data_IF_806126825337
#
_entry.id   IF_806126825337
#
_cell.length_a   1.000
_cell.length_b   1.000
_cell.length_c   1.000
_cell.angle_alpha   90.00
_cell.angle_beta   90.00
_cell.angle_gamma   90.00
#
_symmetry.space_group_name_H-M   'P 1'
#
loop_
_entity.id
_entity.type
_entity.pdbx_description
1 polymer ?
#
# COMPACT_ATOMS: atom_id res chain seq x y z
N UNK A 1 -8.19 21.24 -10.81
CA UNK A 1 -7.68 20.52 -9.65
C UNK A 1 -9.11 19.66 -9.58
N UNK A 2 -10.28 19.50 -9.80
CA UNK A 2 -11.35 18.92 -9.55
C UNK A 2 -10.87 17.79 -10.70
N UNK A 3 -10.91 18.31 -12.14
CA UNK A 3 -10.63 17.10 -13.02
C UNK A 3 -9.71 16.36 -13.00
N UNK A 4 -8.44 16.64 -12.40
CA UNK A 4 -7.09 15.87 -11.75
C UNK A 4 -7.52 14.65 -11.40
N UNK A 5 -8.14 14.88 -10.05
CA UNK A 5 -8.49 14.25 -9.02
C UNK A 5 -9.33 13.24 -9.50
N UNK A 6 -10.82 13.64 -10.58
CA UNK A 6 -11.41 12.76 -11.23
C UNK A 6 -10.73 12.07 -12.32
N UNK A 7 -9.58 11.95 -13.48
CA UNK A 7 -9.35 11.58 -13.88
C UNK A 7 -8.22 10.35 -13.38
N UNK A 8 -8.01 10.62 -11.84
CA UNK A 8 -7.14 9.95 -11.95
C UNK A 8 -7.86 8.53 -11.35
N UNK A 9 -8.99 9.00 -10.61
CA UNK A 9 -10.26 7.55 -10.28
C UNK A 9 -10.57 6.87 -11.39
N UNK A 10 -10.46 7.53 -13.00
CA UNK A 10 -11.14 7.36 -14.01
C UNK A 10 -10.13 6.06 -14.07
N UNK A 11 -8.86 6.25 -14.38
CA UNK A 11 -7.73 5.47 -14.82
C UNK A 11 -7.45 4.45 -13.59
N UNK A 12 -7.46 4.80 -12.05
CA UNK A 12 -8.02 3.35 -11.36
C UNK A 12 -9.00 2.08 -11.64
N UNK A 13 -10.74 3.24 -11.75
CA UNK A 13 -11.14 2.13 -12.48
C UNK A 13 -11.11 1.59 -13.64
N UNK A 14 -10.23 2.35 -14.78
CA UNK A 14 -10.19 1.00 -15.80
C UNK A 14 -9.16 0.26 -15.73
N UNK A 15 -7.75 0.63 -14.82
CA UNK A 15 -6.70 -0.57 -14.41
C UNK A 15 -7.07 -1.72 -13.69
N UNK A 16 -8.62 -0.97 -13.00
CA UNK A 16 -8.86 -2.12 -12.28
C UNK A 16 -9.53 -3.49 -12.98
N UNK A 17 -10.28 -2.89 -14.13
CA UNK A 17 -11.04 -3.86 -14.86
C UNK A 17 -10.22 -4.52 -15.46
N UNK A 18 -8.87 -4.31 -16.08
CA UNK A 18 -8.25 -4.52 -16.93
C UNK A 18 -7.39 -5.50 -15.90
N UNK A 19 -7.18 -5.78 -14.78
CA UNK A 19 -6.46 -6.81 -13.92
C UNK A 19 -6.94 -8.07 -14.13
N UNK A 20 -6.24 -9.22 -13.70
CA UNK A 20 -6.60 -10.60 -13.86
C UNK A 20 -8.09 -10.90 -12.60
N UNK A 21 -8.58 -11.77 -12.91
CA UNK A 21 -10.00 -11.94 -12.26
C UNK A 21 -8.93 -12.86 -10.86
N UNK A 22 -9.71 -12.30 -9.74
CA UNK A 22 -9.33 -12.81 -8.60
C UNK A 22 -7.90 -12.35 -7.81
N UNK A 23 -7.60 -11.10 -8.05
CA UNK A 23 -6.12 -10.43 -8.03
C UNK A 23 -6.76 -9.23 -7.33
N UNK A 24 -7.87 -8.69 -7.03
CA UNK A 24 -8.60 -7.82 -6.40
C UNK A 24 -7.73 -7.71 -4.85
N UNK A 25 -7.52 -8.69 -4.48
CA UNK A 25 -7.14 -8.60 -2.84
C UNK A 25 -5.78 -7.75 -3.13
N UNK A 26 -5.08 -8.62 -4.14
CA UNK A 26 -3.60 -7.79 -4.19
C UNK A 26 -3.27 -6.76 -4.15
N UNK A 27 -3.91 -6.48 -5.65
CA UNK A 27 -4.04 -4.98 -5.79
C UNK A 27 -3.90 -4.22 -5.12
N UNK A 28 -5.22 -4.28 -4.48
CA UNK A 28 -5.41 -3.13 -2.69
C UNK A 28 -4.85 -3.47 -2.09
N UNK A 29 -4.14 -4.76 -1.54
CA UNK A 29 -2.90 -4.70 -0.68
C UNK A 29 -1.51 -4.26 -1.00
N UNK A 30 -1.06 -3.85 -2.30
CA UNK A 30 -0.30 -3.45 -2.42
C UNK A 30 -0.80 -1.71 -2.86
N UNK A 31 -1.49 -0.93 -2.95
CA UNK A 31 -2.26 0.15 -2.75
C UNK A 31 -2.06 0.52 -1.46
N UNK A 32 -2.54 -0.42 -0.40
CA UNK A 32 -2.31 0.17 0.92
C UNK A 32 -0.80 0.14 1.36
N UNK A 33 0.04 -0.55 0.82
CA UNK A 33 1.56 -0.16 1.00
C UNK A 33 1.64 0.80 0.44
N UNK A 34 1.75 1.32 -0.65
CA UNK A 34 1.85 2.96 -1.79
C UNK A 34 1.54 3.67 -0.36
N UNK A 35 0.53 3.16 -0.11
CA UNK A 35 -0.36 4.63 0.74
C UNK A 35 0.24 4.56 2.54
N UNK A 36 0.63 3.79 3.04
CA UNK A 36 1.61 3.77 4.13
C UNK A 36 2.69 3.85 3.94
N UNK A 37 3.31 4.12 2.57
CA UNK A 37 5.01 4.50 2.24
C UNK A 37 5.04 6.26 2.74
N UNK A 38 4.04 7.17 2.99
CA UNK A 38 4.05 8.27 2.94
C UNK A 38 3.89 8.35 4.22
N UNK A 39 3.36 7.77 5.25
CA UNK A 39 3.57 8.00 6.70
C UNK A 39 4.12 7.18 7.45
N UNK A 40 5.30 7.19 7.58
CA UNK A 40 6.62 6.62 8.19
C UNK A 40 6.53 6.01 9.85
N UNK A 41 5.62 7.23 10.80
CA UNK A 41 5.37 6.96 11.86
C UNK A 41 4.17 6.35 11.88
N UNK A 42 3.51 5.90 10.61
CA UNK A 42 2.45 4.82 11.08
C UNK A 42 1.18 5.22 11.04
N UNK A 43 -0.03 5.23 10.40
CA UNK A 43 -1.36 5.88 9.84
C UNK A 43 -2.32 4.84 10.33
N UNK A 44 -3.50 5.67 11.32
CA UNK A 44 -4.75 4.90 11.68
C UNK A 44 -5.13 4.22 10.51
N UNK A 45 -6.41 3.35 10.71
CA UNK A 45 -7.04 2.61 10.11
C UNK A 45 -8.06 3.64 9.66
N UNK A 46 -8.98 4.58 10.43
CA UNK A 46 -9.71 5.06 9.80
C UNK A 46 -9.48 5.79 8.69
N UNK A 47 -8.06 6.80 8.83
CA UNK A 47 -7.71 7.60 7.62
C UNK A 47 -7.00 6.75 6.73
N UNK A 48 -6.47 5.50 6.91
CA UNK A 48 -6.24 4.42 5.71
C UNK A 48 -7.72 4.25 4.60
N UNK A 49 -8.38 3.76 5.26
CA UNK A 49 -9.67 3.22 4.89
C UNK A 49 -10.42 4.87 4.09
N UNK A 50 -10.04 5.77 4.12
CA UNK A 50 -10.53 7.09 3.65
C UNK A 50 -9.69 7.39 2.99
N UNK A 51 -8.20 6.94 2.91
CA UNK A 51 -7.38 7.20 1.53
C UNK A 51 -7.60 6.20 0.44
N UNK A 52 -7.57 5.28 1.20
CA UNK A 52 -7.82 3.92 -0.13
C UNK A 52 -9.44 3.24 -0.78
N UNK A 53 -10.53 4.88 0.09
CA UNK A 53 -11.89 4.19 -0.62
C UNK A 53 -12.35 2.98 -0.31
N UNK A 54 -12.14 2.45 0.77
CA UNK A 54 -12.49 0.82 0.96
C UNK A 54 -12.69 0.98 2.52
N UNK A 55 -13.77 0.07 2.91
CA UNK A 55 -14.60 0.03 4.29
C UNK A 55 -13.73 -0.49 5.33
N UNK A 56 -13.87 -0.30 6.74
CA UNK A 56 -12.82 -0.63 7.73
C UNK A 56 -12.59 -2.05 7.76
N UNK A 57 -13.69 -2.47 7.66
CA UNK A 57 -13.13 -3.61 7.38
C UNK A 57 -12.23 -4.73 6.36
N UNK A 58 -12.61 -4.46 5.15
CA UNK A 58 -12.15 -4.54 4.17
C UNK A 58 -10.32 -4.32 4.11
N UNK A 59 -10.65 -2.90 4.82
CA UNK A 59 -8.73 -2.42 5.06
C UNK A 59 -8.09 -3.37 6.29
N UNK A 60 -9.19 -3.59 7.23
CA UNK A 60 -8.49 -4.23 8.38
C UNK A 60 -7.83 -5.97 8.16
N UNK A 61 -8.69 -6.46 7.23
CA UNK A 61 -8.56 -7.33 6.79
C UNK A 61 -7.04 -7.32 6.12
N UNK A 62 -7.12 -7.04 5.02
CA UNK A 62 -6.25 -6.63 4.04
C UNK A 62 -4.61 -6.60 4.87
N UNK A 63 -4.74 -5.63 6.10
CA UNK A 63 -3.47 -5.59 6.82
C UNK A 63 -3.19 -6.80 7.81
N UNK A 64 -4.06 -7.27 7.89
CA UNK A 64 -3.76 -9.04 8.99
C UNK A 64 -2.92 -9.37 8.07
N UNK A 65 -3.31 -9.62 6.65
CA UNK A 65 -2.70 -10.25 5.61
C UNK A 65 -1.48 -9.88 5.20
N UNK A 66 -0.35 -8.71 5.33
CA UNK A 66 0.06 -7.48 4.83
C UNK A 66 0.74 -7.94 6.20
N UNK A 67 0.96 -8.22 7.89
CA UNK A 67 1.68 -8.14 8.52
C UNK A 67 1.79 -10.11 8.94
N UNK A 68 0.73 -10.55 8.10
CA UNK A 68 1.38 -12.43 8.26
C UNK A 68 2.46 -12.65 7.25
N UNK A 69 2.72 -11.28 6.41
CA UNK A 69 3.47 -11.99 5.43
C UNK A 69 5.00 -11.10 6.11
N UNK A 70 4.77 -9.80 7.22
CA UNK A 70 5.98 -9.47 7.43
C UNK A 70 6.10 -8.05 6.97
N UNK A 71 5.12 -7.05 6.13
CA UNK A 71 5.89 -6.44 5.46
C UNK A 71 4.63 -5.35 6.20
N UNK A 72 3.72 -5.38 7.06
CA UNK A 72 2.92 -4.34 8.20
C UNK A 72 3.48 -4.69 9.34
N UNK A 73 3.36 -3.90 10.31
CA UNK A 73 3.52 -3.56 11.39
C UNK A 73 2.29 -2.36 12.32
N UNK A 74 2.37 -2.80 13.43
CA UNK A 74 1.24 -1.98 14.39
C UNK A 74 2.80 -0.68 14.76
N UNK A 75 1.65 0.76 14.72
CA UNK A 75 2.56 1.97 14.95
C UNK A 75 2.52 1.86 16.10
N UNK A 76 2.97 2.79 16.96
CA UNK A 76 3.19 3.52 18.72
C UNK A 76 1.86 3.65 18.61
N UNK A 77 1.06 4.49 17.55
CA UNK A 77 -0.57 5.12 18.28
C UNK A 77 -0.91 4.11 17.82
N UNK A 78 -2.08 3.99 19.05
CA UNK A 78 -3.34 2.72 19.24
C UNK A 78 -4.01 3.01 17.82
N UNK A 79 -4.16 1.75 17.08
CA UNK A 79 -5.04 1.89 15.70
C UNK A 79 -4.13 2.07 14.84
N UNK A 80 -2.97 2.50 14.29
CA UNK A 80 -2.14 2.73 13.52
C UNK A 80 -1.06 1.57 13.00
N UNK A 81 -0.76 1.83 11.88
CA UNK A 81 -0.19 0.47 11.33
C UNK A 81 1.12 1.71 10.24
N UNK A 82 1.79 0.67 10.07
CA UNK A 82 3.22 1.13 9.50
C UNK A 82 3.73 0.24 8.96
N UNK A 83 4.66 0.60 7.57
CA UNK A 83 5.77 -0.67 7.18
C UNK A 83 6.86 -1.20 7.59
N UNK A 84 7.08 -2.27 7.65
CA UNK A 84 8.07 -2.77 7.72
C UNK A 84 9.39 -2.96 7.33
N UNK A 85 10.78 -2.84 7.83
CA UNK A 85 11.87 -2.82 7.29
C UNK A 85 12.41 -3.78 6.38
N UNK A 86 11.12 -4.96 5.79
CA UNK A 86 11.53 -5.98 5.22
C UNK A 86 11.45 -5.06 4.14
N UNK A 87 10.65 -4.19 3.62
CA UNK A 87 10.68 -3.29 2.29
C UNK A 87 12.46 -2.97 2.02
N UNK A 88 12.77 -2.94 3.21
CA UNK A 88 14.28 -2.43 2.75
C UNK A 88 15.20 -3.59 2.11
N UNK A 89 14.92 -4.78 2.75
CA UNK A 89 15.66 -5.88 2.44
C UNK A 89 15.45 -6.23 0.56
N UNK A 90 13.91 -6.38 0.74
CA UNK A 90 13.07 -6.59 -1.02
C UNK A 90 13.72 -5.57 -2.07
N UNK A 91 13.54 -4.18 -1.60
CA UNK A 91 14.16 -3.43 -2.61
C UNK A 91 15.59 -3.28 -2.84
N UNK A 92 16.21 -3.20 -1.67
CA UNK A 92 17.96 -3.33 -2.31
C UNK A 92 18.37 -4.52 -3.15
N UNK A 93 18.00 -5.80 -2.99
CA UNK A 93 17.84 -6.86 -3.92
C UNK A 93 17.51 -6.62 -5.39
N UNK A 94 16.18 -6.27 -5.22
CA UNK A 94 15.90 -5.62 -6.72
C UNK A 94 16.72 -4.48 -7.00
N UNK A 95 16.97 -3.62 -6.66
CA UNK A 95 18.06 -2.28 -6.98
C UNK A 95 19.70 -3.00 -7.79
N UNK A 96 19.64 -4.08 -6.98
CA UNK A 96 21.05 -4.61 -6.82
C UNK A 96 21.05 -5.54 -8.22
N UNK A 97 19.95 -6.25 -8.81
CA UNK A 97 19.52 -6.59 -9.74
C UNK A 97 19.91 -5.61 -10.56
N UNK A 98 19.02 -4.19 -10.68
CA UNK A 98 19.17 -3.59 -11.79
C UNK A 98 20.42 -2.47 -11.84
N UNK A 99 21.32 -2.20 -11.24
CA UNK A 99 22.42 -1.89 -11.00
C UNK A 99 22.42 -0.16 -10.95
N UNK A 100 20.94 -0.10 -10.42
CA UNK A 100 20.82 1.29 -10.00
C UNK A 100 21.38 2.22 -8.79
N UNK A 101 21.41 1.01 -7.92
CA UNK A 101 22.49 0.94 -6.66
C UNK A 101 24.05 1.95 -6.91
N UNK A 102 24.62 1.67 -7.64
CA UNK A 102 25.95 1.65 -8.58
C UNK A 102 26.01 3.66 -8.45
N UNK A 103 24.73 4.48 -8.44
CA UNK A 103 24.70 5.86 -8.22
C UNK A 103 24.90 6.46 -7.27
N UNK A 104 24.50 5.70 -6.20
CA UNK A 104 24.84 6.11 -4.63
C UNK A 104 25.87 5.71 -4.17
#
# INVERSE_FOLDING_TARGET
MGKEVMGKKENEMAQEKERPAGSQSLFRGLMLIEILSNYPNGCPLAHLSELAGLNKSTVHRLLQGLQSCGYVTTAPAAGSYRLTTKFIAVGQKALSSLNIINIA
#
